data_IF_415500825643
#
_entry.id   IF_415500825643
#
_cell.length_a   1.000
_cell.length_b   1.000
_cell.length_c   1.000
_cell.angle_alpha   90.00
_cell.angle_beta   90.00
_cell.angle_gamma   90.00
#
_symmetry.space_group_name_H-M   'P 1'
#
loop_
_entity.id
_entity.type
_entity.pdbx_description
1 polymer ?
#
# COMPACT_ATOMS: atom_id res chain seq x y z
N UNK A 1 4.55 18.55 -1.19
CA UNK A 1 4.71 18.84 -2.86
C UNK A 1 3.14 19.44 -2.76
N UNK A 2 3.66 20.95 -3.29
CA UNK A 2 2.56 21.94 -3.53
C UNK A 2 1.53 21.83 -4.46
N UNK A 3 0.07 21.90 -4.23
CA UNK A 3 -0.37 20.61 -5.52
C UNK A 3 -0.92 20.04 -5.35
N UNK A 4 0.02 18.70 -4.53
CA UNK A 4 -0.80 17.36 -4.72
C UNK A 4 -1.16 16.78 -3.43
N UNK A 5 -2.31 16.01 -3.96
CA UNK A 5 -3.00 15.21 -2.74
C UNK A 5 -2.81 13.78 -2.69
N UNK A 6 -2.82 13.35 -2.03
CA UNK A 6 -2.65 11.72 -2.06
C UNK A 6 -4.44 10.72 -2.27
N UNK A 7 -4.69 10.72 -3.01
CA UNK A 7 -5.94 10.59 -3.25
C UNK A 7 -5.46 8.57 -2.66
N UNK A 8 -7.01 8.22 -2.04
CA UNK A 8 -7.21 6.69 -1.88
C UNK A 8 -8.84 6.55 -2.03
N UNK A 9 -9.10 5.25 -2.45
CA UNK A 9 -10.47 4.44 -2.14
C UNK A 9 -10.50 3.88 -0.21
N UNK A 10 -11.75 4.27 0.01
CA UNK A 10 -11.98 3.56 1.21
C UNK A 10 -12.72 2.16 0.85
N UNK A 11 -12.52 0.90 1.20
CA UNK A 11 -13.15 0.09 0.96
C UNK A 11 -14.27 -0.38 2.04
N UNK A 12 -15.19 -1.40 1.57
CA UNK A 12 -16.31 -1.70 2.59
C UNK A 12 -15.74 -2.45 3.91
N UNK A 13 -14.49 -2.63 3.98
CA UNK A 13 -13.84 -3.12 5.27
C UNK A 13 -13.22 -1.69 6.18
N UNK A 14 -13.41 -0.29 5.64
CA UNK A 14 -12.17 0.25 5.64
C UNK A 14 -11.11 0.73 5.75
N UNK A 15 -10.74 0.01 5.06
CA UNK A 15 -8.82 -0.16 4.07
C UNK A 15 -8.87 0.78 3.26
N UNK A 16 -8.07 1.17 3.03
CA UNK A 16 -7.47 2.10 1.98
C UNK A 16 -6.72 1.64 1.09
N UNK A 17 -7.47 1.77 -0.29
CA UNK A 17 -6.83 1.21 -1.37
C UNK A 17 -6.22 2.04 -2.78
N UNK A 18 -5.54 0.95 -4.07
CA UNK A 18 -5.71 2.11 -4.89
C UNK A 18 -5.12 3.99 -4.57
N UNK A 19 -3.92 4.12 -3.63
CA UNK A 19 -3.49 5.21 -3.23
C UNK A 19 -2.74 5.81 -3.93
N UNK A 20 -2.81 7.13 -4.30
CA UNK A 20 -1.32 7.59 -5.42
C UNK A 20 -1.68 9.30 -5.60
N UNK A 21 -0.42 9.53 -5.62
CA UNK A 21 -0.68 11.51 -5.43
C UNK A 21 -1.03 11.50 -6.53
N UNK A 22 -1.98 12.55 -6.44
CA UNK A 22 -2.90 13.58 -7.73
C UNK A 22 -2.58 14.74 -7.93
N UNK A 23 -2.15 15.37 -8.25
CA UNK A 23 -2.39 16.94 -8.94
C UNK A 23 -3.77 17.59 -8.00
N UNK A 24 -3.92 18.45 -7.83
CA UNK A 24 -5.56 18.93 -7.17
C UNK A 24 -6.42 19.17 -8.50
N UNK A 25 -5.60 19.65 -9.51
CA UNK A 25 -6.92 20.26 -11.26
C UNK A 25 -6.99 19.22 -11.49
N UNK A 26 -6.63 17.31 -11.16
CA UNK A 26 -7.01 16.29 -12.07
C UNK A 26 -8.19 16.01 -10.97
N UNK A 27 -8.12 16.34 -9.96
CA UNK A 27 -8.75 15.62 -8.29
C UNK A 27 -10.66 16.25 -9.30
N UNK A 28 -11.64 15.42 -9.04
CA UNK A 28 -12.53 15.57 -9.31
C UNK A 28 -13.76 16.09 -8.15
N UNK A 29 -14.23 17.42 -8.87
CA UNK A 29 -14.90 18.26 -7.13
C UNK A 29 -16.56 18.28 -7.74
N UNK A 30 -17.25 17.05 -6.74
CA UNK A 30 -16.92 16.56 -5.79
C UNK A 30 -16.23 15.05 -6.24
N UNK A 31 -15.78 14.54 -4.94
CA UNK A 31 -15.42 13.39 -4.77
C UNK A 31 -15.95 12.51 -5.01
N UNK A 32 -15.37 11.23 -5.28
CA UNK A 32 -16.34 10.03 -5.01
C UNK A 32 -16.29 9.74 -3.46
N UNK A 33 -17.97 9.15 -3.81
CA UNK A 33 -17.74 8.84 -2.10
C UNK A 33 -16.81 7.73 -1.27
N UNK A 34 -16.55 7.06 -2.00
CA UNK A 34 -15.84 6.28 -1.30
C UNK A 34 -14.35 6.46 -1.81
N UNK A 35 -13.89 7.72 -2.01
CA UNK A 35 -12.46 8.28 -1.76
C UNK A 35 -12.07 9.26 -0.80
N UNK A 36 -11.34 9.72 -0.43
CA UNK A 36 -10.56 10.38 0.36
C UNK A 36 -9.30 11.46 -0.48
N UNK A 37 -8.58 12.45 0.47
CA UNK A 37 -7.50 12.90 0.17
C UNK A 37 -7.19 13.13 1.35
N UNK A 38 -5.60 13.16 1.59
CA UNK A 38 -4.38 13.22 2.53
C UNK A 38 -3.53 14.26 1.94
N UNK A 39 -3.59 15.43 2.99
CA UNK A 39 -2.65 16.25 2.59
C UNK A 39 -0.83 15.48 2.66
N UNK A 40 -0.95 14.58 3.41
CA UNK A 40 0.23 13.91 3.75
C UNK A 40 0.25 12.50 4.35
N UNK A 41 0.85 11.97 4.06
CA UNK A 41 1.17 10.81 4.85
C UNK A 41 1.88 10.37 6.38
N UNK A 42 1.94 11.43 6.83
CA UNK A 42 2.18 11.34 8.52
C UNK A 42 1.81 10.80 9.82
N UNK A 43 0.39 10.86 9.61
CA UNK A 43 -0.61 9.48 9.61
C UNK A 43 0.45 8.46 9.53
N UNK A 44 0.51 8.10 9.00
CA UNK A 44 1.79 6.50 8.72
C UNK A 44 2.33 6.52 8.98
N UNK A 45 2.75 5.54 10.18
CA UNK A 45 3.44 5.70 10.89
C UNK A 45 4.29 4.32 11.08
N UNK A 46 3.69 3.20 10.35
CA UNK A 46 3.98 2.06 10.27
C UNK A 46 3.97 1.10 9.07
N UNK A 47 4.30 0.49 8.74
CA UNK A 47 4.28 -0.15 7.39
C UNK A 47 3.39 0.46 5.71
N UNK A 48 2.68 -0.05 4.88
CA UNK A 48 2.39 0.66 4.17
C UNK A 48 0.62 1.31 4.50
N UNK A 49 0.02 2.60 3.74
CA UNK A 49 -1.24 3.29 3.51
C UNK A 49 -2.41 1.98 3.79
N UNK A 50 -2.01 0.95 2.99
CA UNK A 50 -2.92 -0.09 2.79
C UNK A 50 -3.06 -1.15 4.47
N UNK A 51 -2.42 -0.80 5.07
CA UNK A 51 -2.10 -1.22 6.50
C UNK A 51 -3.21 -0.33 7.51
N UNK A 52 -3.64 0.77 7.02
CA UNK A 52 -4.46 1.37 8.21
C UNK A 52 -6.18 1.38 7.07
N UNK A 53 -6.86 1.42 8.37
CA UNK A 53 -8.67 1.64 8.01
C UNK A 53 -8.21 3.34 8.40
N UNK A 54 -9.53 4.04 7.73
CA UNK A 54 -10.37 5.01 7.85
C UNK A 54 -11.59 4.89 8.64
N UNK A 55 -11.66 5.41 9.57
CA UNK A 55 -13.28 5.73 10.60
C UNK A 55 -14.29 6.83 10.26
N UNK A 56 -13.38 8.02 8.90
CA UNK A 56 -14.19 9.00 8.95
C UNK A 56 -13.28 10.12 9.26
N UNK A 57 -12.16 9.91 10.36
CA UNK A 57 -11.16 10.67 10.56
C UNK A 57 -10.34 10.61 11.04
N UNK A 58 -9.82 9.12 11.31
CA UNK A 58 -8.73 8.97 11.17
C UNK A 58 -8.04 7.68 11.04
N UNK A 59 -6.43 7.41 10.81
CA UNK A 59 -6.06 6.56 10.20
C UNK A 59 -5.97 5.57 11.43
N UNK A 60 -5.94 4.03 11.49
CA UNK A 60 -6.11 3.18 12.48
C UNK A 60 -4.96 2.27 11.92
N UNK A 61 -3.92 2.02 12.91
CA UNK A 61 -3.32 1.37 11.94
C UNK A 61 -3.63 -0.11 12.61
N UNK A 62 -3.96 -1.05 11.46
CA UNK A 62 -4.43 -2.54 11.70
C UNK A 62 -3.51 -3.26 9.77
N UNK A 63 -2.22 -3.28 9.88
CA UNK A 63 -2.39 -4.36 9.21
C UNK A 63 -3.23 -5.99 8.83
N UNK A 64 -3.14 -6.33 7.67
CA UNK A 64 -3.98 -7.59 7.22
C UNK A 64 -3.23 -8.46 7.75
N UNK A 65 -4.03 -9.78 8.64
CA UNK A 65 -3.38 -10.87 9.09
C UNK A 65 -2.52 -11.09 7.54
N UNK A 66 -1.41 -12.06 8.27
CA UNK A 66 -0.29 -12.14 6.75
C UNK A 66 -1.12 -13.52 5.88
N UNK A 67 -1.30 -13.57 4.94
CA UNK A 67 -1.91 -14.53 4.29
C UNK A 67 -1.05 -15.70 3.93
N UNK A 68 -1.50 -17.10 4.58
CA UNK A 68 -1.14 -18.21 4.49
C UNK A 68 -0.35 -18.51 3.17
N UNK A 69 0.11 -17.61 2.24
CA UNK A 69 0.80 -17.76 0.88
C UNK A 69 1.70 -18.68 0.95
N UNK A 70 1.43 -20.25 0.78
CA UNK A 70 2.98 -21.21 0.24
C UNK A 70 4.61 -19.72 -0.15
N UNK A 71 5.08 -20.08 0.89
CA UNK A 71 6.85 -19.19 0.22
C UNK A 71 6.73 -19.88 -0.86
N UNK A 72 6.98 -19.27 -2.06
CA UNK A 72 8.10 -20.00 -3.04
C UNK A 72 9.20 -20.84 -2.89
N UNK A 73 9.19 -21.96 -3.44
CA UNK A 73 9.92 -22.89 -3.46
C UNK A 73 11.29 -22.49 -3.85
N UNK A 74 12.38 -21.82 -3.38
CA UNK A 74 13.53 -21.75 -3.74
C UNK A 74 13.65 -23.03 -4.27
N UNK A 75 13.78 -23.35 -5.75
CA UNK A 75 14.39 -24.36 -6.61
C UNK A 75 16.00 -23.87 -6.55
N UNK A 76 16.87 -24.12 -5.78
CA UNK A 76 18.09 -24.25 -5.73
C UNK A 76 18.60 -25.17 -7.06
N UNK A 77 18.66 -24.78 -7.85
CA UNK A 77 19.69 -25.79 -8.92
C UNK A 77 21.00 -25.53 -8.44
N UNK A 78 21.64 -26.69 -7.89
CA UNK A 78 23.22 -26.96 -7.63
C UNK A 78 23.32 -27.44 -9.55
N UNK A 79 24.28 -26.31 -10.19
CA UNK A 79 24.74 -26.74 -11.14
C UNK A 79 26.09 -27.41 -11.39
N UNK A 80 26.16 -28.57 -10.59
CA UNK A 80 27.35 -29.28 -10.07
C UNK A 80 28.43 -29.30 -10.78
N UNK A 81 29.57 -28.03 -10.97
CA UNK A 81 30.30 -27.90 -11.29
C UNK A 81 31.42 -27.58 -9.79
N UNK A 82 32.06 -29.00 -10.34
CA UNK A 82 33.13 -29.00 -9.07
C UNK A 82 34.58 -28.95 -9.80
N UNK A 83 35.23 -27.67 -9.29
CA UNK A 83 36.09 -27.60 -10.14
C UNK A 83 37.84 -28.53 -9.82
N UNK A 84 38.12 -28.84 -9.97
CA UNK A 84 39.60 -30.03 -9.88
C UNK A 84 40.89 -28.84 -10.18
N UNK A 85 41.79 -28.70 -9.43
CA UNK A 85 43.00 -28.24 -9.14
C UNK A 85 44.09 -29.32 -9.59
N UNK A 86 44.66 -29.22 -10.88
CA UNK A 86 46.42 -30.12 -11.42
C UNK A 86 47.16 -29.13 -10.87
#
# INVERSE_FOLDING_TARGET
MKHFKFKCKVCSDGRLYAGGWCHESVIPNPLPPDEILLDDLSGITHGFYTDYLWDGENLIYHPPEPSAEPAPAVQTSDDGTEVTYT
#
